data_IF_508869986947
#
_entry.id   IF_508869986947
#
_cell.length_a   1.000
_cell.length_b   1.000
_cell.length_c   1.000
_cell.angle_alpha   90.00
_cell.angle_beta   90.00
_cell.angle_gamma   90.00
#
_symmetry.space_group_name_H-M   'P 1'
#
loop_
_entity.id
_entity.type
_entity.pdbx_description
1 polymer ?
#
# COMPACT_ATOMS: atom_id res chain seq x y z
N UNK A 1 -5.61 42.25 -11.16
CA UNK A 1 -7.12 41.28 -10.62
C UNK A 1 -6.50 39.89 -11.38
N UNK A 2 -5.22 38.83 -10.97
CA UNK A 2 -5.26 37.32 -11.59
C UNK A 2 -6.86 36.76 -11.17
N UNK A 3 -7.34 36.03 -12.48
CA UNK A 3 -8.61 35.12 -12.29
C UNK A 3 -8.23 33.74 -12.17
N UNK A 4 -8.34 32.70 -11.19
CA UNK A 4 -8.24 31.56 -11.00
C UNK A 4 -9.49 31.05 -11.68
N UNK A 5 -9.51 30.39 -12.58
CA UNK A 5 -10.79 29.10 -13.28
C UNK A 5 -10.30 27.77 -12.68
N UNK A 6 -11.62 27.59 -11.63
CA UNK A 6 -11.75 26.19 -11.65
C UNK A 6 -12.65 25.33 -12.26
N UNK A 7 -12.18 24.08 -13.18
CA UNK A 7 -13.33 23.45 -14.08
C UNK A 7 -13.14 22.27 -12.99
N UNK A 8 -14.60 21.57 -13.06
CA UNK A 8 -15.05 20.42 -12.93
C UNK A 8 -15.82 19.80 -13.92
N UNK A 9 -14.79 18.36 -13.99
CA UNK A 9 -15.23 17.68 -14.81
C UNK A 9 -15.96 16.41 -14.23
N UNK A 10 -16.93 16.28 -14.69
CA UNK A 10 -18.15 15.15 -14.09
C UNK A 10 -17.68 13.63 -14.55
N UNK A 11 -17.26 13.20 -13.08
CA UNK A 11 -16.67 11.39 -12.99
C UNK A 11 -17.72 10.78 -13.88
N UNK A 12 -17.08 9.81 -14.77
CA UNK A 12 -18.32 9.08 -15.68
C UNK A 12 -18.35 7.66 -14.90
N UNK A 13 -19.49 6.73 -14.93
CA UNK A 13 -19.56 5.58 -14.34
C UNK A 13 -18.34 4.86 -14.63
N UNK A 14 -17.35 4.20 -13.67
CA UNK A 14 -16.45 3.50 -13.46
C UNK A 14 -14.83 4.24 -13.06
N UNK A 15 -14.92 5.79 -13.70
CA UNK A 15 -13.72 6.65 -13.74
C UNK A 15 -14.38 7.26 -12.30
N UNK A 16 -12.79 7.68 -11.99
CA UNK A 16 -12.38 8.35 -10.95
C UNK A 16 -12.63 9.51 -10.72
N UNK A 17 -13.45 10.36 -9.68
CA UNK A 17 -14.02 11.61 -9.65
C UNK A 17 -12.65 12.59 -9.47
N UNK A 18 -11.03 12.02 -9.12
CA UNK A 18 -10.26 13.02 -9.12
C UNK A 18 -9.90 13.58 -10.33
N UNK A 19 -10.27 13.78 -11.17
CA UNK A 19 -10.35 15.14 -12.23
C UNK A 19 -10.82 16.53 -11.84
N UNK A 20 -11.61 15.99 -10.55
CA UNK A 20 -12.11 17.35 -9.38
C UNK A 20 -10.79 18.15 -9.01
N UNK A 21 -10.62 19.68 -9.93
CA UNK A 21 -9.77 20.57 -9.35
C UNK A 21 -8.17 20.19 -10.21
N UNK A 22 -8.39 20.36 -11.84
CA UNK A 22 -7.42 21.00 -12.05
C UNK A 22 -7.64 22.97 -12.04
N UNK A 23 -6.57 22.77 -11.18
CA UNK A 23 -6.46 24.41 -10.80
C UNK A 23 -4.59 24.94 -11.94
N UNK A 24 -5.41 25.35 -12.80
CA UNK A 24 -4.82 25.87 -13.98
C UNK A 24 -3.86 27.28 -13.23
N UNK A 25 -3.39 27.09 -12.15
CA UNK A 25 -2.36 28.04 -12.02
C UNK A 25 -1.25 28.44 -13.53
N UNK A 26 -1.36 30.03 -13.16
CA UNK A 26 -0.29 30.80 -14.92
C UNK A 26 0.84 30.39 -14.40
N UNK A 27 1.55 29.89 -13.38
CA UNK A 27 2.55 29.41 -13.09
C UNK A 27 3.12 28.03 -13.93
N UNK A 28 3.26 28.39 -15.06
CA UNK A 28 4.23 27.16 -15.76
C UNK A 28 5.68 26.52 -14.46
N UNK A 29 5.30 25.65 -13.89
CA UNK A 29 6.60 24.34 -13.40
C UNK A 29 6.27 24.30 -12.12
N UNK A 30 5.19 24.38 -11.57
CA UNK A 30 4.92 24.28 -9.93
C UNK A 30 4.39 22.46 -9.72
N UNK A 31 3.82 21.76 -11.28
CA UNK A 31 3.23 20.50 -11.18
C UNK A 31 3.63 19.77 -12.45
N UNK A 32 5.15 20.33 -12.83
CA UNK A 32 5.59 19.45 -13.73
C UNK A 32 6.51 18.09 -13.12
N UNK A 33 6.08 17.58 -13.71
CA UNK A 33 6.75 15.84 -13.58
C UNK A 33 5.91 15.08 -12.38
N UNK A 34 4.73 15.77 -12.03
CA UNK A 34 3.97 15.04 -11.06
C UNK A 34 2.51 14.39 -11.83
N UNK A 35 2.55 12.88 -11.24
CA UNK A 35 1.83 12.45 -12.09
C UNK A 35 1.41 11.10 -11.24
N UNK A 36 -0.14 10.90 -11.14
CA UNK A 36 -0.97 10.23 -10.56
C UNK A 36 0.10 8.39 -10.25
N UNK A 37 -0.24 8.31 -9.03
CA UNK A 37 0.82 7.01 -8.33
C UNK A 37 0.39 5.73 -9.60
N UNK A 38 1.27 4.92 -9.79
CA UNK A 38 0.56 3.38 -10.21
C UNK A 38 1.15 2.47 -9.02
N UNK A 39 0.32 1.75 -8.63
CA UNK A 39 0.47 0.66 -7.93
C UNK A 39 0.79 -0.99 -8.26
N UNK A 40 1.25 -1.39 -8.51
CA UNK A 40 1.38 -2.83 -8.34
C UNK A 40 0.99 -3.79 -7.53
N UNK A 41 -0.03 -4.52 -7.45
CA UNK A 41 -0.10 -5.59 -6.47
C UNK A 41 0.13 -7.43 -7.10
N UNK A 42 0.98 -7.77 -6.25
CA UNK A 42 1.53 -9.00 -6.34
C UNK A 42 0.21 -9.62 -4.80
N UNK A 43 -0.36 -10.82 -4.92
CA UNK A 43 -0.90 -11.35 -4.27
C UNK A 43 -0.68 -12.66 -3.75
N UNK A 44 -0.41 -12.88 -2.57
CA UNK A 44 0.18 -13.98 -2.22
C UNK A 44 -1.13 -14.63 -1.01
N UNK A 45 -2.04 -15.11 -1.84
CA UNK A 45 -3.66 -15.57 -0.51
C UNK A 45 -3.21 -17.04 -0.51
N UNK A 46 -2.80 -17.91 -1.76
CA UNK A 46 -2.76 -19.22 -1.27
C UNK A 46 -1.54 -19.70 0.00
N UNK A 47 -0.63 -19.14 0.10
CA UNK A 47 0.71 -19.61 0.72
C UNK A 47 0.37 -19.37 2.35
N UNK A 48 -0.98 -19.16 2.91
CA UNK A 48 -1.11 -18.76 4.36
C UNK A 48 -0.24 -20.05 5.15
N UNK A 49 -0.54 -20.94 4.78
CA UNK A 49 -0.02 -22.04 5.56
C UNK A 49 2.08 -22.20 6.07
N UNK A 50 2.72 -22.02 4.62
CA UNK A 50 4.16 -21.44 4.31
C UNK A 50 4.73 -20.12 5.21
N UNK A 51 3.47 -19.28 5.06
CA UNK A 51 3.58 -17.65 5.90
C UNK A 51 3.96 -18.29 7.54
N UNK A 52 2.50 -19.14 8.04
CA UNK A 52 2.59 -19.34 8.97
C UNK A 52 4.03 -20.40 9.97
N UNK A 53 3.99 -21.43 9.01
CA UNK A 53 5.41 -22.07 9.12
C UNK A 53 6.50 -20.70 9.40
N UNK A 54 7.01 -20.07 8.37
CA UNK A 54 8.06 -19.52 8.99
C UNK A 54 8.10 -18.61 9.78
N UNK A 55 6.91 -18.27 10.56
CA UNK A 55 6.60 -16.98 11.62
C UNK A 55 6.55 -17.95 12.83
N UNK A 56 6.36 -19.26 13.12
CA UNK A 56 6.40 -20.01 14.28
C UNK A 56 7.69 -20.58 14.12
N UNK A 57 8.64 -21.09 13.15
CA UNK A 57 10.18 -21.44 13.43
C UNK A 57 10.60 -20.37 13.48
N UNK A 58 10.71 -19.17 13.70
CA UNK A 58 11.63 -18.07 13.83
C UNK A 58 11.31 -17.63 15.83
N UNK A 59 10.32 -18.78 16.32
CA UNK A 59 9.94 -18.40 17.49
C UNK A 59 9.64 -16.38 17.80
N UNK A 60 8.96 -16.16 16.66
CA UNK A 60 8.48 -14.69 17.00
C UNK A 60 6.98 -15.31 17.43
N UNK A 61 6.80 -15.52 18.94
CA UNK A 61 5.99 -15.62 19.12
C UNK A 61 4.59 -14.47 19.55
N UNK A 62 4.00 -14.66 18.24
CA UNK A 62 3.72 -13.41 17.60
C UNK A 62 2.66 -12.51 18.85
N UNK A 63 3.20 -11.76 19.32
CA UNK A 63 2.28 -10.96 20.63
C UNK A 63 1.37 -11.93 21.74
N UNK A 64 1.68 -12.91 21.48
CA UNK A 64 0.80 -14.28 22.25
C UNK A 64 -0.18 -14.83 21.61
N UNK A 65 -0.35 -14.42 20.28
CA UNK A 65 -1.41 -15.43 19.35
C UNK A 65 -0.73 -16.15 18.39
N UNK A 66 -0.95 -17.39 18.77
CA UNK A 66 -0.08 -18.56 17.84
C UNK A 66 -0.49 -18.14 16.47
N UNK A 67 -0.60 -18.70 15.25
CA UNK A 67 -0.34 -18.45 13.88
C UNK A 67 -1.62 -19.61 13.83
N UNK A 68 -3.00 -19.24 13.96
CA UNK A 68 -3.62 -20.32 14.12
C UNK A 68 -4.31 -20.90 12.49
N UNK A 69 -4.54 -21.99 11.90
CA UNK A 69 -4.55 -22.55 10.84
C UNK A 69 -6.08 -21.78 10.41
N UNK A 70 -6.40 -20.64 10.93
CA UNK A 70 -7.78 -20.11 10.49
C UNK A 70 -7.85 -19.93 9.25
N UNK A 71 -8.27 -20.01 8.09
CA UNK A 71 -8.12 -19.84 6.51
C UNK A 71 -8.81 -18.93 6.22
N UNK A 72 -8.87 -18.06 5.90
CA UNK A 72 -10.23 -17.05 5.07
C UNK A 72 -11.20 -18.31 3.92
N UNK A 73 -12.19 -18.06 3.98
CA UNK A 73 -13.21 -18.75 3.19
C UNK A 73 -12.87 -18.73 1.94
N UNK A 74 -13.25 -19.29 0.10
CA UNK A 74 -13.17 -19.18 -0.99
C UNK A 74 -14.00 -18.00 -1.29
N UNK A 75 -14.78 -17.82 -0.67
CA UNK A 75 -15.49 -16.48 -1.01
C UNK A 75 -15.25 -15.14 -0.69
N UNK A 76 -14.26 -14.88 0.66
CA UNK A 76 -13.70 -14.00 1.19
C UNK A 76 -12.47 -14.12 0.28
N UNK A 77 -12.04 -14.66 -0.10
CA UNK A 77 -10.74 -15.04 -0.99
C UNK A 77 -11.10 -13.94 -2.16
N UNK A 78 -12.33 -14.84 -3.16
CA UNK A 78 -12.53 -13.92 -4.18
C UNK A 78 -12.78 -12.67 -3.85
N UNK A 79 -13.57 -11.79 -2.63
CA UNK A 79 -14.26 -10.87 -2.65
C UNK A 79 -12.61 -9.87 -2.20
N UNK A 80 -11.65 -10.32 -1.37
CA UNK A 80 -10.07 -10.05 -1.22
C UNK A 80 -9.55 -9.69 -2.80
N UNK A 81 -9.80 -10.85 -3.91
CA UNK A 81 -8.79 -10.53 -4.89
C UNK A 81 -9.51 -9.43 -5.52
N UNK A 82 -11.10 -9.51 -6.12
CA UNK A 82 -11.90 -9.06 -7.08
C UNK A 82 -12.69 -7.76 -6.64
N UNK A 83 -12.55 -7.28 -5.60
CA UNK A 83 -13.31 -6.30 -5.23
C UNK A 83 -12.24 -5.39 -3.72
N UNK A 84 -12.13 -5.96 -2.93
CA UNK A 84 -11.33 -5.37 -1.49
C UNK A 84 -9.92 -4.80 -2.37
N UNK A 85 -9.45 -5.21 -2.15
CA UNK A 85 -7.55 -4.69 -2.89
C UNK A 85 -7.73 -3.84 -4.09
N UNK A 86 -8.58 -3.85 -5.24
CA UNK A 86 -8.96 -3.25 -6.24
C UNK A 86 -9.47 -2.08 -5.64
N UNK A 87 -10.46 -2.06 -5.03
CA UNK A 87 -11.05 -0.85 -4.70
C UNK A 87 -10.30 0.26 -3.47
N UNK A 88 -9.72 -0.94 -3.07
CA UNK A 88 -8.80 -0.11 -1.86
C UNK A 88 -7.10 0.65 -2.77
N UNK A 89 -7.01 -0.33 -3.58
CA UNK A 89 -5.70 0.60 -4.27
C UNK A 89 -6.33 2.11 -4.70
N UNK A 90 -7.54 1.29 -5.64
CA UNK A 90 -8.00 2.85 -6.45
C UNK A 90 -7.91 4.05 -5.52
N UNK A 91 -8.36 3.66 -4.18
CA UNK A 91 -8.58 4.86 -3.45
C UNK A 91 -7.88 5.58 -3.21
N UNK A 92 -6.35 5.21 -3.76
CA UNK A 92 -4.82 5.87 -3.30
C UNK A 92 -4.26 6.22 -4.76
N UNK A 93 -4.77 5.71 -5.96
CA UNK A 93 -3.91 5.99 -7.24
C UNK A 93 -4.81 6.60 -7.41
N UNK A 94 -6.13 7.31 -7.15
CA UNK A 94 -6.83 8.40 -7.60
C UNK A 94 -6.49 9.57 -6.93
N UNK A 95 -5.48 9.60 -5.52
CA UNK A 95 -5.87 10.73 -4.91
C UNK A 95 -3.68 10.91 -4.71
N UNK A 96 -3.35 10.21 -5.10
CA UNK A 96 -1.93 10.58 -4.67
C UNK A 96 -1.30 10.80 -6.11
N UNK A 97 -0.49 11.77 -6.25
CA UNK A 97 0.47 12.20 -7.29
C UNK A 97 2.12 11.88 -6.84
N UNK A 98 2.93 11.46 -7.55
CA UNK A 98 4.15 10.81 -7.43
C UNK A 98 5.16 11.56 -8.75
N UNK A 99 6.25 11.93 -8.29
CA UNK A 99 7.45 12.36 -9.57
C UNK A 99 7.89 10.82 -9.62
N UNK A 100 8.06 10.34 -10.82
CA UNK A 100 7.81 9.05 -11.62
C UNK A 100 9.29 8.60 -11.88
N UNK A 101 9.98 7.71 -10.73
CA UNK A 101 11.29 7.39 -11.31
C UNK A 101 11.61 6.81 -12.67
N UNK A 102 12.89 7.20 -12.81
CA UNK A 102 13.09 6.11 -14.64
C UNK A 102 13.46 4.83 -14.41
N UNK A 103 12.72 4.48 -15.49
CA UNK A 103 12.55 3.23 -15.84
C UNK A 103 11.62 2.14 -14.63
N UNK A 104 11.98 0.74 -14.75
CA UNK A 104 11.38 -0.16 -14.27
C UNK A 104 11.79 0.00 -12.58
N UNK A 105 10.97 0.07 -11.69
CA UNK A 105 11.11 -0.49 -10.29
C UNK A 105 11.65 -2.18 -9.58
N UNK A 106 12.45 -2.10 -9.34
CA UNK A 106 13.49 -3.56 -9.12
C UNK A 106 13.55 -3.65 -7.15
N UNK A 107 13.02 -4.30 -6.91
CA UNK A 107 12.68 -5.17 -6.04
C UNK A 107 13.83 -5.40 -5.31
N UNK A 108 14.33 -4.95 -4.21
CA UNK A 108 14.87 -5.43 -3.07
C UNK A 108 14.96 -6.54 -2.88
N UNK A 109 16.43 -7.86 -2.55
CA UNK A 109 16.23 -8.44 -1.77
C UNK A 109 15.99 -7.94 -0.19
N UNK A 110 15.11 -8.54 0.35
CA UNK A 110 14.96 -8.18 1.88
C UNK A 110 15.80 -8.81 3.13
N UNK A 111 16.08 -7.64 4.05
CA UNK A 111 17.08 -7.93 5.52
C UNK A 111 16.17 -9.26 5.98
N UNK A 112 17.47 -10.22 7.02
CA UNK A 112 16.91 -11.06 7.88
C UNK A 112 15.92 -10.83 8.58
N UNK A 113 16.05 -9.43 9.32
CA UNK A 113 15.57 -8.86 10.03
C UNK A 113 13.71 -7.64 9.64
N UNK A 114 13.78 -8.08 8.67
CA UNK A 114 12.53 -7.03 7.58
C UNK A 114 11.71 -8.30 7.48
N UNK A 115 10.10 -7.77 8.50
CA UNK A 115 8.98 -8.06 7.97
C UNK A 115 8.58 -8.27 6.77
N UNK A 116 8.95 -7.92 5.99
CA UNK A 116 8.77 -8.85 4.34
C UNK A 116 9.75 -9.42 3.84
N UNK A 117 10.56 -9.67 4.59
CA UNK A 117 10.89 -11.45 4.25
C UNK A 117 10.51 -12.26 3.94
N UNK A 118 9.14 -12.39 4.56
CA UNK A 118 8.03 -13.46 4.66
C UNK A 118 7.07 -13.69 3.75
N UNK A 119 7.02 -12.61 2.68
CA UNK A 119 6.28 -12.53 1.61
C UNK A 119 6.79 -13.16 0.15
N UNK A 120 6.48 -13.98 -0.46
CA UNK A 120 7.02 -13.95 -1.69
C UNK A 120 6.76 -13.38 -2.87
N UNK A 121 7.82 -12.90 -3.63
CA UNK A 121 8.37 -12.00 -4.37
C UNK A 121 8.97 -12.71 -5.87
N UNK A 122 8.56 -12.25 -6.91
CA UNK A 122 8.57 -13.29 -8.13
C UNK A 122 9.94 -12.72 -8.51
N UNK A 123 10.97 -13.73 -9.05
CA UNK A 123 12.38 -13.53 -9.52
C UNK A 123 12.13 -12.42 -10.72
N UNK A 124 11.28 -12.05 -11.39
CA UNK A 124 11.27 -11.37 -12.46
C UNK A 124 11.24 -9.61 -11.88
N UNK A 125 10.53 -9.42 -10.28
CA UNK A 125 10.37 -8.38 -9.73
C UNK A 125 11.55 -7.88 -8.92
N UNK A 126 12.67 -8.74 -8.87
CA UNK A 126 14.00 -8.44 -8.83
C UNK A 126 14.93 -8.31 -9.85
N UNK A 127 14.62 -9.10 -11.16
CA UNK A 127 15.86 -9.28 -12.23
C UNK A 127 15.03 -8.27 -13.21
N UNK A 128 14.22 -8.02 -13.79
CA UNK A 128 13.56 -7.31 -14.79
C UNK A 128 13.08 -6.27 -14.52
N UNK A 129 12.42 -6.22 -12.86
CA UNK A 129 11.63 -4.59 -12.45
C UNK A 129 10.63 -4.91 -12.91
N UNK A 130 9.68 -4.19 -11.92
CA UNK A 130 8.04 -3.98 -12.62
C UNK A 130 7.87 -2.77 -12.73
N UNK A 131 7.02 -2.47 -14.67
CA UNK A 131 7.05 -0.91 -14.22
C UNK A 131 5.40 -0.63 -13.55
N UNK A 132 6.13 0.18 -12.43
CA UNK A 132 5.23 0.32 -11.39
C UNK A 132 6.05 1.93 -10.79
N UNK A 133 5.02 2.62 -10.10
CA UNK A 133 5.98 3.96 -9.30
C UNK A 133 6.09 2.95 -7.42
N UNK A 134 4.67 2.25 -6.91
CA UNK A 134 5.03 1.40 -6.21
C UNK A 134 4.70 -0.03 -6.21
N UNK A 135 5.37 -0.88 -5.64
CA UNK A 135 4.87 -2.71 -5.34
C UNK A 135 4.21 -2.96 -4.02
N UNK A 136 3.02 -3.99 -4.30
CA UNK A 136 2.27 -3.93 -3.07
C UNK A 136 2.04 -5.56 -2.86
N UNK A 137 2.76 -5.98 -2.07
CA UNK A 137 2.56 -7.59 -1.92
C UNK A 137 1.60 -7.77 -0.55
N UNK A 138 0.26 -8.61 -0.94
CA UNK A 138 -0.73 -8.84 -0.23
C UNK A 138 -1.07 -10.30 -0.04
N UNK A 139 -0.84 -10.35 1.27
CA UNK A 139 -1.42 -11.35 1.87
C UNK A 139 -2.48 -11.57 3.01
N UNK A 140 -2.92 -12.59 3.05
CA UNK A 140 -4.19 -13.18 4.24
C UNK A 140 -4.40 -13.87 4.80
N UNK A 141 -2.88 -13.96 5.83
CA UNK A 141 -2.72 -15.30 7.15
C UNK A 141 -3.18 -14.75 7.98
N UNK A 142 -3.65 -15.46 9.41
CA UNK A 142 -4.16 -15.40 10.21
C UNK A 142 -3.51 -14.66 11.84
N UNK A 143 -2.76 -13.93 10.93
CA UNK A 143 -2.09 -12.03 11.74
C UNK A 143 -3.08 -11.31 12.01
N UNK A 144 -2.60 -10.55 12.94
CA UNK A 144 -3.35 -9.13 12.98
C UNK A 144 -3.45 -8.51 11.29
N UNK A 145 -4.01 -7.80 10.64
CA UNK A 145 -3.97 -7.17 9.96
C UNK A 145 -3.25 -6.08 10.12
N UNK A 146 -2.54 -5.66 9.03
CA UNK A 146 -0.87 -4.63 9.11
C UNK A 146 -0.68 -4.31 7.37
N UNK A 147 -0.22 -3.04 8.05
CA UNK A 147 0.92 -2.30 6.42
C UNK A 147 2.43 -1.62 7.00
N UNK A 148 2.60 -2.44 5.98
CA UNK A 148 4.71 -2.40 6.39
C UNK A 148 5.41 -1.71 5.28
N UNK A 149 6.01 -0.46 5.03
CA UNK A 149 7.06 -0.37 4.32
C UNK A 149 8.10 -1.47 4.16
N UNK A 150 8.75 -1.54 3.03
CA UNK A 150 9.69 -3.08 2.61
C UNK A 150 10.93 -2.19 2.22
N UNK A 151 10.39 -1.37 1.40
CA UNK A 151 12.26 -0.70 0.83
C UNK A 151 11.21 0.84 -0.07
N UNK A 152 12.44 2.06 0.66
CA UNK A 152 12.40 3.22 0.04
C UNK A 152 13.62 3.35 -0.69
N UNK A 153 12.95 4.51 -1.85
CA UNK A 153 13.79 4.95 -2.92
C UNK A 153 15.22 5.59 -1.99
N UNK A 154 16.46 5.38 -2.66
CA UNK A 154 17.82 6.05 -1.65
C UNK A 154 17.52 7.51 -1.77
N UNK A 155 17.59 7.94 -3.01
CA UNK A 155 17.20 9.59 -3.34
C UNK A 155 16.49 10.42 -2.81
N UNK A 156 15.45 10.04 -2.58
CA UNK A 156 14.07 10.62 -1.84
C UNK A 156 13.47 10.24 -0.45
N UNK A 157 14.01 8.80 -0.15
CA UNK A 157 13.47 8.02 1.03
C UNK A 157 11.61 7.71 0.94
N UNK A 158 11.70 7.83 -0.46
CA UNK A 158 9.90 7.43 -0.55
C UNK A 158 9.96 6.29 -0.77
N UNK A 159 8.70 5.47 0.04
CA UNK A 159 8.17 4.59 0.15
C UNK A 159 7.80 3.48 -1.60
N UNK A 160 8.91 2.71 -1.92
CA UNK A 160 8.67 2.05 -3.21
C UNK A 160 7.88 0.63 -3.12
N UNK A 161 8.31 -0.30 -1.90
CA UNK A 161 7.58 -1.46 -1.97
C UNK A 161 7.14 -2.03 -0.39
N UNK A 162 5.97 -2.25 -0.15
CA UNK A 162 5.39 -2.64 0.70
C UNK A 162 4.37 -3.90 0.91
N UNK A 163 4.07 -4.13 1.77
CA UNK A 163 3.56 -5.41 2.05
C UNK A 163 2.10 -4.91 3.10
N UNK A 164 1.12 -5.86 3.11
CA UNK A 164 -0.35 -5.48 3.96
C UNK A 164 -0.25 -6.73 3.92
N UNK A 165 -0.47 -7.37 5.32
CA UNK A 165 -1.08 -8.65 5.47
C UNK A 165 -3.20 -8.26 5.89
N UNK A 166 -4.52 -8.99 5.18
CA UNK A 166 -5.29 -8.41 5.47
C UNK A 166 -6.17 -9.86 5.70
N UNK A 167 -7.05 -9.65 7.58
CA UNK A 167 -7.24 -10.49 7.77
C UNK A 167 -8.42 -10.33 8.13
N UNK A 168 -9.68 -11.41 7.17
CA UNK A 168 -11.04 -10.58 7.40
C UNK A 168 -11.68 -10.34 8.42
N UNK A 169 -12.62 -9.89 9.05
CA UNK A 169 -13.14 -9.96 10.73
C UNK A 169 -14.50 -10.42 10.47
N UNK A 170 -15.06 -11.27 11.07
CA UNK A 170 -16.18 -11.65 11.03
C UNK A 170 -17.48 -11.03 10.65
N UNK A 171 -18.46 -10.68 9.93
CA UNK A 171 -19.53 -10.09 9.46
C UNK A 171 -18.98 -8.49 8.92
N UNK A 172 -17.92 -8.42 8.47
CA UNK A 172 -17.31 -7.20 8.14
C UNK A 172 -17.37 -7.30 6.80
N UNK A 173 -18.52 -5.90 6.40
CA UNK A 173 -18.89 -6.30 5.12
C UNK A 173 -18.04 -5.27 3.95
N UNK A 174 -17.75 -5.52 2.62
CA UNK A 174 -17.27 -5.07 1.75
C UNK A 174 -16.49 -4.11 1.78
N UNK A 175 -17.48 -2.93 2.01
CA UNK A 175 -16.94 -1.35 2.04
C UNK A 175 -16.40 -1.29 3.12
N UNK A 176 -16.28 -1.66 4.52
CA UNK A 176 -15.53 -1.60 5.40
C UNK A 176 -14.25 -2.69 5.10
N UNK A 177 -14.35 -3.45 5.00
CA UNK A 177 -13.18 -3.99 4.54
C UNK A 177 -12.09 -3.21 3.26
N UNK A 178 -12.73 -2.73 2.15
CA UNK A 178 -11.94 -1.33 1.16
C UNK A 178 -11.47 -0.68 2.47
N UNK A 179 -12.29 -0.22 2.99
CA UNK A 179 -11.36 1.36 4.10
C UNK A 179 -10.01 0.55 5.15
N UNK A 180 -10.67 -0.31 5.72
CA UNK A 180 -9.37 -1.27 6.32
C UNK A 180 -8.33 -1.37 5.57
N UNK A 181 -8.12 -2.13 4.58
CA UNK A 181 -7.30 -2.43 3.13
C UNK A 181 -6.43 -1.35 2.79
N UNK A 182 -7.51 -0.04 2.63
CA UNK A 182 -6.79 0.84 1.99
C UNK A 182 -6.17 1.57 3.05
N UNK A 183 -6.34 1.32 4.76
CA UNK A 183 -5.44 2.29 5.80
C UNK A 183 -4.29 1.24 5.94
N UNK A 184 -4.50 0.21 6.03
CA UNK A 184 -3.12 -0.19 5.57
C UNK A 184 -2.44 -0.16 4.25
N UNK A 185 -2.67 -0.36 3.48
CA UNK A 185 -1.60 0.29 2.27
C UNK A 185 -1.00 1.91 2.43
N UNK A 186 -2.16 2.81 2.98
CA UNK A 186 -1.60 4.11 3.46
C UNK A 186 -0.22 3.66 4.41
N UNK A 187 -0.51 2.90 5.71
CA UNK A 187 0.69 2.67 6.57
C UNK A 187 1.87 2.42 5.57
N UNK A 188 2.01 0.95 4.41
CA UNK A 188 2.66 0.61 3.74
C UNK A 188 3.54 1.73 2.74
N UNK A 189 2.46 2.93 2.61
CA UNK A 189 3.15 4.56 1.40
C UNK A 189 3.63 5.13 2.37
N UNK A 190 4.20 4.46 3.71
CA UNK A 190 4.64 5.70 4.96
C UNK A 190 4.00 6.69 5.54
N UNK A 191 2.73 6.25 5.75
CA UNK A 191 1.62 7.14 6.65
C UNK A 191 1.92 6.09 7.97
N UNK A 192 2.94 6.75 8.49
CA UNK A 192 3.54 5.86 10.03
C UNK A 192 4.46 7.17 10.58
N UNK A 193 3.89 6.78 12.44
CA UNK A 193 4.32 7.97 13.28
C UNK A 193 6.28 7.80 12.89
N UNK A 194 7.05 6.82 13.01
CA UNK A 194 8.55 7.05 13.04
C UNK A 194 8.56 7.66 11.79
N UNK A 195 7.99 7.88 10.55
CA UNK A 195 8.65 8.37 9.59
C UNK A 195 7.88 9.51 9.28
N UNK A 196 6.57 9.94 10.32
CA UNK A 196 6.29 11.45 10.55
C UNK A 196 7.36 11.75 11.55
N UNK A 197 7.79 11.69 12.48
CA UNK A 197 8.94 11.75 13.38
C UNK A 197 10.25 12.14 12.47
N UNK A 198 10.97 11.50 11.49
CA UNK A 198 11.59 11.47 10.92
C UNK A 198 11.68 12.94 9.63
N UNK A 199 10.52 13.17 9.14
CA UNK A 199 10.48 14.06 8.56
C UNK A 199 10.00 15.50 9.40
N UNK A 200 9.97 15.57 11.04
CA UNK A 200 9.85 15.86 11.61
C UNK A 200 8.54 16.82 11.74
N UNK A 201 7.46 16.06 11.14
CA UNK A 201 6.37 16.88 11.24
C UNK A 201 5.08 16.47 11.90
N UNK A 202 5.11 16.30 13.20
CA UNK A 202 4.89 16.07 14.41
C UNK A 202 5.70 17.00 15.46
N UNK A 203 4.55 17.21 16.31
CA UNK A 203 5.27 18.21 17.95
C UNK A 203 4.71 17.16 19.25
N UNK A 204 5.18 16.98 19.91
CA UNK A 204 5.22 16.72 21.19
C UNK A 204 4.22 17.97 22.13
N UNK A 205 3.19 17.63 22.33
CA UNK A 205 2.30 18.18 23.21
C UNK A 205 1.87 17.96 24.68
N UNK A 206 2.71 18.82 25.77
CA UNK A 206 1.88 18.44 27.16
C UNK A 206 0.57 18.73 27.56
N UNK A 207 -0.41 17.43 27.61
CA UNK A 207 -2.04 18.41 27.45
C UNK A 207 -1.83 18.65 29.53
N UNK A 208 -2.27 19.93 29.56
CA UNK A 208 -2.50 20.44 30.95
C UNK A 208 -4.12 20.06 31.39
#
# INVERSE_FOLDING_TARGET
>A
VQSTGVVRELPRKGQSGVRAYTVATQKKNENEGWELIRIEVSKDLENASEYCRKVNENNVRDRGMGCQTSTITPDQKKDIEEKIIPAAKKLHEDRLFVRRGSGKLRVPLFEVNNDCKHFTVPDEHHSDGVDADFVLYVAAVPLPSFGVTCAVENSTGRPIVGAVNYMPTPHENVRSSVRRVAHEIAHALGFNLPEMERKGIVTEVELR
#
